data_IF_285711746054
#
_entry.id   IF_285711746054
#
_cell.length_a   1.000
_cell.length_b   1.000
_cell.length_c   1.000
_cell.angle_alpha   90.00
_cell.angle_beta   90.00
_cell.angle_gamma   90.00
#
_symmetry.space_group_name_H-M   'P 1'
#
loop_
_entity.id
_entity.type
_entity.pdbx_description
1 polymer ?
#
# COMPACT_ATOMS: atom_id res chain seq x y z
N UNK A 1 -19.22 -55.61 -18.52
CA UNK A 1 -18.50 -54.44 -19.34
C UNK A 1 -17.91 -53.65 -18.87
N UNK A 2 -16.96 -53.79 -17.62
CA UNK A 2 -16.72 -52.79 -17.21
C UNK A 2 -14.70 -52.84 -16.83
N UNK A 3 -13.71 -52.22 -17.38
CA UNK A 3 -12.37 -52.10 -17.34
C UNK A 3 -11.87 -51.37 -16.10
N UNK A 4 -11.81 -51.82 -14.91
CA UNK A 4 -11.44 -51.21 -13.64
C UNK A 4 -9.87 -51.00 -13.64
N UNK A 5 -9.80 -49.95 -12.57
CA UNK A 5 -8.25 -49.44 -12.35
C UNK A 5 -7.49 -49.97 -12.31
N UNK A 6 -7.24 -51.77 -12.30
CA UNK A 6 -5.92 -52.52 -11.94
C UNK A 6 -4.97 -52.53 -13.32
N UNK A 7 -5.42 -51.74 -14.06
CA UNK A 7 -4.30 -51.82 -15.34
C UNK A 7 -3.45 -50.76 -15.43
N UNK A 8 -3.40 -49.55 -14.73
CA UNK A 8 -3.07 -48.49 -14.74
C UNK A 8 -1.98 -48.50 -13.68
N UNK A 9 -2.22 -49.43 -12.45
CA UNK A 9 -1.44 -50.17 -10.77
C UNK A 9 0.39 -50.21 -11.17
N UNK A 10 -0.29 -51.23 -12.89
CA UNK A 10 1.10 -52.07 -12.90
C UNK A 10 2.39 -51.30 -13.52
N UNK A 11 1.75 -50.29 -14.34
CA UNK A 11 2.79 -49.61 -15.40
C UNK A 11 3.69 -48.46 -14.34
N UNK A 12 3.36 -48.46 -13.49
CA UNK A 12 4.03 -47.80 -12.54
C UNK A 12 5.47 -48.18 -11.33
N UNK A 13 4.88 -49.87 -11.72
CA UNK A 13 5.95 -50.85 -10.42
C UNK A 13 6.83 -50.98 -11.81
N UNK A 14 6.90 -51.30 -13.19
CA UNK A 14 7.48 -51.69 -13.73
C UNK A 14 8.93 -50.35 -14.22
N UNK A 15 8.20 -49.25 -13.89
CA UNK A 15 8.97 -48.01 -14.91
C UNK A 15 9.96 -47.75 -13.24
N UNK A 16 9.84 -48.27 -12.05
CA UNK A 16 10.22 -47.95 -11.02
C UNK A 16 11.63 -48.67 -10.86
N UNK A 17 11.41 -50.06 -11.51
CA UNK A 17 12.72 -51.18 -11.67
C UNK A 17 13.60 -50.96 -12.49
N UNK A 18 13.27 -50.15 -13.61
CA UNK A 18 13.93 -49.96 -14.92
C UNK A 18 14.99 -48.56 -14.31
N UNK A 19 14.13 -47.68 -13.07
CA UNK A 19 15.33 -46.73 -12.92
C UNK A 19 15.80 -46.92 -11.70
N UNK A 20 15.96 -48.04 -11.16
CA UNK A 20 17.10 -48.41 -9.95
C UNK A 20 16.91 -47.96 -8.79
N UNK A 21 15.43 -47.47 -8.64
CA UNK A 21 14.59 -46.97 -7.32
C UNK A 21 13.85 -47.46 -6.10
N UNK A 22 14.74 -49.06 -5.70
CA UNK A 22 14.62 -49.73 -4.33
C UNK A 22 14.59 -49.09 -3.49
N UNK A 23 13.77 -48.17 -2.63
CA UNK A 23 14.51 -48.40 -0.97
C UNK A 23 14.25 -49.83 -0.45
N UNK A 24 15.34 -49.76 0.94
CA UNK A 24 15.42 -51.06 1.75
C UNK A 24 14.46 -50.48 2.31
N UNK A 25 14.42 -51.65 3.04
CA UNK A 25 13.12 -52.41 4.29
C UNK A 25 13.59 -51.11 5.39
N UNK A 26 12.05 -50.99 5.74
CA UNK A 26 12.37 -50.26 7.60
C UNK A 26 12.04 -51.04 8.34
N UNK A 27 13.50 -50.57 9.12
CA UNK A 27 13.48 -51.05 10.42
C UNK A 27 13.43 -49.73 11.52
N UNK A 28 12.28 -50.25 12.55
CA UNK A 28 12.07 -49.09 13.47
C UNK A 28 12.83 -49.56 14.49
N UNK A 29 13.14 -48.44 14.62
CA UNK A 29 13.96 -48.32 16.17
C UNK A 29 13.63 -46.70 17.09
N UNK A 30 13.81 -46.57 18.00
CA UNK A 30 13.26 -44.87 18.19
C UNK A 30 13.91 -44.05 19.00
N UNK A 31 14.15 -43.25 19.13
CA UNK A 31 14.53 -41.86 19.67
C UNK A 31 15.22 -40.86 18.78
N UNK A 32 14.87 -39.26 18.48
CA UNK A 32 15.34 -38.52 18.15
C UNK A 32 16.57 -38.04 18.05
N UNK A 33 16.88 -37.62 16.62
CA UNK A 33 18.16 -36.85 16.03
C UNK A 33 18.22 -36.73 14.93
N UNK A 34 17.12 -36.08 14.23
CA UNK A 34 16.56 -36.42 12.55
C UNK A 34 17.13 -34.30 11.99
N UNK A 35 17.78 -33.95 13.07
CA UNK A 35 17.33 -32.37 12.18
C UNK A 35 18.84 -32.14 11.93
N UNK A 36 19.89 -32.81 12.69
CA UNK A 36 21.41 -32.22 12.96
C UNK A 36 21.57 -32.85 11.15
N UNK A 37 21.62 -33.98 10.87
CA UNK A 37 21.63 -35.09 9.62
C UNK A 37 21.40 -34.01 8.67
N UNK A 38 19.91 -33.70 8.44
CA UNK A 38 18.98 -32.98 7.51
C UNK A 38 19.88 -31.84 7.06
N UNK A 39 20.47 -30.43 8.27
CA UNK A 39 21.72 -29.39 7.86
C UNK A 39 22.40 -29.66 7.43
N UNK A 40 22.98 -30.84 7.81
CA UNK A 40 24.37 -31.49 7.74
C UNK A 40 24.28 -31.14 6.04
N UNK A 41 23.65 -32.35 5.11
CA UNK A 41 22.92 -32.63 4.52
C UNK A 41 22.74 -31.12 3.55
N UNK A 42 22.03 -30.29 3.81
CA UNK A 42 21.86 -29.24 3.44
C UNK A 42 22.70 -28.01 2.86
N UNK A 43 23.73 -27.97 4.29
CA UNK A 43 24.63 -27.07 4.23
C UNK A 43 25.78 -27.79 3.41
N UNK A 44 26.20 -28.99 2.95
CA UNK A 44 26.96 -29.70 2.30
C UNK A 44 25.99 -29.47 0.13
N UNK A 45 24.91 -29.48 0.37
CA UNK A 45 23.71 -29.21 -0.92
C UNK A 45 24.43 -27.63 -1.44
N UNK A 46 24.21 -26.67 -0.56
CA UNK A 46 24.34 -25.54 -0.46
C UNK A 46 25.63 -24.62 -0.63
N UNK A 47 26.85 -25.31 -0.31
CA UNK A 47 27.97 -25.05 -0.87
C UNK A 47 28.89 -23.85 0.32
N UNK A 48 27.62 -23.89 1.54
CA UNK A 48 27.99 -22.79 2.68
C UNK A 48 29.16 -23.28 3.57
N UNK A 49 30.72 -23.03 2.95
CA UNK A 49 31.65 -23.15 4.24
C UNK A 49 31.57 -21.98 5.28
N UNK A 50 32.27 -22.38 6.22
CA UNK A 50 32.05 -21.00 7.56
C UNK A 50 33.32 -20.14 6.73
N UNK A 51 33.04 -18.78 6.26
CA UNK A 51 33.91 -17.72 5.93
C UNK A 51 33.87 -17.26 4.68
N UNK A 52 32.38 -15.96 4.59
CA UNK A 52 32.28 -15.07 3.81
C UNK A 52 31.30 -14.07 4.44
N UNK A 53 31.88 -13.23 4.13
CA UNK A 53 30.90 -11.80 4.81
C UNK A 53 29.77 -11.82 3.90
N UNK A 54 28.79 -12.15 4.36
CA UNK A 54 27.12 -11.64 3.42
C UNK A 54 27.41 -10.74 2.86
N UNK A 55 27.13 -9.54 1.67
CA UNK A 55 26.93 -8.27 1.88
C UNK A 55 25.86 -7.71 2.57
N UNK A 56 25.98 -7.04 3.58
CA UNK A 56 24.99 -6.15 4.50
C UNK A 56 24.14 -4.88 3.64
N UNK A 57 22.88 -5.17 3.29
CA UNK A 57 22.13 -4.26 2.78
C UNK A 57 22.44 -2.62 2.76
N UNK A 58 21.98 -1.79 2.08
CA UNK A 58 22.50 -0.32 2.31
C UNK A 58 21.70 0.11 3.92
N UNK A 59 22.36 0.80 4.75
CA UNK A 59 21.98 1.33 5.96
C UNK A 59 21.66 2.57 6.13
N UNK A 60 21.25 3.04 7.24
CA UNK A 60 20.46 4.38 7.04
C UNK A 60 21.43 5.45 7.35
N UNK A 61 23.03 5.17 7.51
CA UNK A 61 24.10 6.34 6.95
C UNK A 61 23.73 6.35 5.26
N UNK A 62 23.55 5.25 4.67
CA UNK A 62 23.59 5.29 3.36
C UNK A 62 22.50 5.98 2.99
N UNK A 63 21.45 6.21 3.30
CA UNK A 63 19.91 7.10 3.03
C UNK A 63 20.22 8.61 3.53
N UNK A 64 21.18 8.54 4.56
CA UNK A 64 21.86 10.02 4.84
C UNK A 64 22.57 10.89 3.66
N UNK A 65 23.66 9.37 3.45
CA UNK A 65 24.34 9.95 2.42
C UNK A 65 23.85 10.38 1.00
N UNK A 66 22.75 9.53 0.79
CA UNK A 66 22.38 9.45 -0.47
C UNK A 66 20.59 11.39 -0.78
N UNK A 67 20.94 11.17 0.25
CA UNK A 67 19.74 12.50 0.68
C UNK A 67 20.71 13.70 0.39
N UNK A 68 21.94 13.70 0.99
CA UNK A 68 22.82 15.10 0.56
C UNK A 68 22.93 15.20 -0.80
N UNK A 69 22.96 14.47 -1.34
CA UNK A 69 23.05 14.62 -3.48
C UNK A 69 22.13 15.24 -3.57
N UNK A 70 20.60 15.41 -2.97
CA UNK A 70 19.78 16.36 -3.52
C UNK A 70 19.71 17.75 -3.20
N UNK A 71 20.62 18.50 -2.34
CA UNK A 71 20.71 19.41 -1.43
C UNK A 71 20.96 20.38 -2.72
N UNK A 72 19.72 21.18 -2.60
CA UNK A 72 19.43 22.61 -3.52
C UNK A 72 18.70 22.37 -4.40
N UNK A 73 17.81 21.27 -4.70
CA UNK A 73 17.12 20.72 -5.68
C UNK A 73 15.84 21.43 -5.27
N UNK A 74 14.98 22.37 -6.30
CA UNK A 74 14.57 23.23 -6.02
C UNK A 74 12.97 22.27 -5.55
N UNK A 75 11.82 23.04 -4.57
CA UNK A 75 11.06 21.97 -4.41
C UNK A 75 9.92 22.58 -5.77
N UNK A 76 9.46 20.90 -6.12
CA UNK A 76 7.91 21.36 -6.65
C UNK A 76 7.20 20.32 -6.10
N UNK A 77 5.83 20.94 -5.99
CA UNK A 77 4.83 20.41 -5.44
C UNK A 77 4.53 19.43 -6.26
N UNK A 78 4.46 17.40 -6.12
CA UNK A 78 3.86 16.56 -6.76
C UNK A 78 4.91 16.13 -7.28
N UNK A 79 6.52 16.85 -7.33
CA UNK A 79 8.07 16.72 -7.96
C UNK A 79 8.30 15.01 -7.59
N UNK A 80 8.58 14.28 -9.05
CA UNK A 80 9.70 13.20 -8.52
C UNK A 80 10.78 12.81 -9.30
N UNK A 81 11.11 14.45 -10.14
CA UNK A 81 12.39 14.33 -10.93
C UNK A 81 13.41 15.22 -10.60
N UNK A 82 14.38 14.63 -9.84
CA UNK A 82 15.28 15.57 -9.47
C UNK A 82 15.99 16.25 -10.39
N UNK A 83 15.59 16.70 -11.45
CA UNK A 83 16.11 17.69 -12.43
C UNK A 83 15.61 18.95 -12.54
N UNK A 84 14.07 18.11 -12.20
CA UNK A 84 13.17 19.50 -12.85
C UNK A 84 12.14 19.73 -10.91
N UNK A 85 12.67 19.05 -10.00
CA UNK A 85 12.51 19.47 -8.62
C UNK A 85 11.87 18.66 -8.05
N UNK A 86 11.24 18.41 -6.75
CA UNK A 86 11.29 17.43 -5.69
C UNK A 86 10.07 18.09 -4.60
N UNK A 87 8.95 17.23 -4.21
CA UNK A 87 8.36 17.65 -3.03
C UNK A 87 9.15 16.71 -2.23
N UNK A 88 8.18 17.06 -0.96
CA UNK A 88 8.59 16.09 0.69
C UNK A 88 8.70 14.40 0.24
N UNK A 89 7.66 14.29 -0.21
CA UNK A 89 8.00 12.71 -0.43
C UNK A 89 8.55 12.66 -1.58
N UNK A 90 8.02 13.16 -2.71
CA UNK A 90 9.25 12.97 -3.84
C UNK A 90 10.73 12.49 -3.75
N UNK A 91 11.53 13.52 -2.89
CA UNK A 91 12.57 13.45 -1.84
C UNK A 91 12.77 11.94 -1.71
N UNK A 92 12.12 11.95 -0.23
CA UNK A 92 12.02 10.33 0.51
C UNK A 92 12.03 9.61 -0.45
N UNK A 93 10.94 9.00 -1.68
CA UNK A 93 11.01 8.24 -2.42
C UNK A 93 11.89 8.10 -3.24
N UNK A 94 12.69 9.20 -3.81
CA UNK A 94 14.32 9.00 -4.70
C UNK A 94 15.30 8.69 -3.61
N UNK A 95 15.62 9.12 -2.86
CA UNK A 95 16.69 8.56 -1.64
C UNK A 95 16.55 7.04 -1.58
N UNK A 96 15.35 6.46 -1.42
CA UNK A 96 15.20 5.52 -1.02
C UNK A 96 15.44 4.48 -2.08
N UNK A 97 14.71 5.00 -3.41
CA UNK A 97 15.05 4.26 -4.63
C UNK A 97 16.69 3.91 -5.44
N UNK A 98 17.31 5.13 -5.03
CA UNK A 98 18.94 5.23 -4.89
C UNK A 98 19.35 3.69 -4.77
N UNK A 99 18.84 3.90 -3.32
CA UNK A 99 19.42 2.61 -2.14
C UNK A 99 18.52 1.36 -2.80
N UNK A 100 17.39 1.13 -4.16
CA UNK A 100 16.98 -0.13 -4.47
C UNK A 100 15.49 -0.20 -3.66
N UNK A 101 15.44 0.60 -2.30
CA UNK A 101 14.42 0.56 -1.66
C UNK A 101 13.20 0.98 -2.36
N UNK A 102 12.02 0.43 -2.73
CA UNK A 102 10.63 1.12 -3.15
C UNK A 102 10.10 1.51 -1.97
N UNK A 103 10.21 3.03 -1.88
CA UNK A 103 9.26 3.86 -0.85
C UNK A 103 7.65 4.15 -1.92
N UNK A 104 6.68 4.58 -0.78
CA UNK A 104 5.39 5.11 -1.19
C UNK A 104 5.52 6.63 -1.87
N UNK A 105 4.68 6.49 -2.80
CA UNK A 105 4.82 7.92 -3.23
C UNK A 105 4.65 9.25 -2.40
N UNK A 106 3.89 8.68 -1.67
CA UNK A 106 2.80 10.01 -0.73
C UNK A 106 3.21 9.63 0.72
N UNK A 107 3.50 11.17 1.30
CA UNK A 107 4.25 11.10 2.32
C UNK A 107 3.00 10.73 3.67
N UNK A 108 1.85 10.04 3.63
CA UNK A 108 1.29 9.70 4.52
C UNK A 108 0.89 7.97 4.15
N UNK A 109 1.41 7.61 3.44
CA UNK A 109 1.73 6.17 3.02
C UNK A 109 3.47 6.08 3.58
N UNK A 110 4.42 6.84 3.37
CA UNK A 110 5.57 7.16 3.44
C UNK A 110 5.51 6.91 5.35
N UNK A 111 4.76 7.78 6.07
CA UNK A 111 4.36 7.69 7.39
C UNK A 111 3.88 5.87 8.08
N UNK A 112 3.44 5.12 6.88
CA UNK A 112 3.13 4.05 7.39
C UNK A 112 4.33 2.97 6.73
N UNK A 113 4.95 3.42 6.58
CA UNK A 113 6.43 2.42 5.96
C UNK A 113 7.43 1.91 6.78
N UNK A 114 7.75 0.71 6.97
CA UNK A 114 8.34 0.11 7.63
C UNK A 114 8.24 0.32 8.85
N UNK A 115 8.86 -0.13 9.87
CA UNK A 115 8.68 -0.12 11.69
C UNK A 115 8.38 1.44 12.60
N UNK A 116 7.41 1.51 12.98
CA UNK A 116 7.33 2.32 13.88
C UNK A 116 8.36 2.83 15.01
N UNK A 117 8.81 4.08 14.93
CA UNK A 117 9.90 4.62 16.30
C UNK A 117 9.10 5.30 17.04
N UNK A 118 9.12 5.14 18.13
CA UNK A 118 8.28 5.59 19.30
C UNK A 118 8.72 6.98 19.67
N UNK A 119 9.89 7.51 19.48
CA UNK A 119 10.37 9.34 19.81
C UNK A 119 11.42 9.27 18.80
N UNK A 120 11.50 10.63 19.00
CA UNK A 120 13.10 11.22 18.37
C UNK A 120 14.56 10.61 18.87
N UNK A 121 14.73 10.35 20.09
CA UNK A 121 15.31 9.89 21.34
C UNK A 121 16.03 8.71 20.51
N UNK A 122 14.60 7.89 19.98
CA UNK A 122 14.73 6.31 19.05
C UNK A 122 15.18 6.38 18.10
N UNK A 123 15.27 7.38 17.58
CA UNK A 123 15.23 7.69 15.85
C UNK A 123 16.38 7.79 15.52
N UNK A 124 17.05 6.90 14.47
CA UNK A 124 18.56 6.76 14.04
C UNK A 124 18.36 7.57 12.33
N UNK A 125 19.69 8.17 12.20
CA UNK A 125 19.99 8.86 11.04
C UNK A 125 19.76 7.80 10.00
N UNK A 126 18.99 8.59 9.05
CA UNK A 126 18.34 7.76 7.66
C UNK A 126 16.66 6.85 8.06
N UNK A 127 15.94 7.10 8.94
CA UNK A 127 14.50 7.31 9.96
C UNK A 127 13.83 8.42 9.04
N UNK A 128 12.41 7.81 8.71
CA UNK A 128 11.61 8.93 8.08
C UNK A 128 11.13 9.54 9.04
N UNK A 129 10.72 10.88 9.40
CA UNK A 129 10.17 11.70 10.17
C UNK A 129 8.71 11.93 9.57
N UNK A 130 7.60 12.22 9.78
CA UNK A 130 6.51 12.51 9.38
C UNK A 130 5.87 13.69 10.27
N UNK A 131 5.06 14.74 9.48
CA UNK A 131 4.58 15.87 10.72
C UNK A 131 3.07 15.96 10.45
N UNK A 132 2.38 16.51 11.17
CA UNK A 132 0.89 17.06 10.83
C UNK A 132 -0.11 15.52 11.26
N UNK A 133 -1.47 15.64 11.22
CA UNK A 133 -2.48 14.76 11.21
C UNK A 133 -3.26 15.34 10.78
N UNK A 134 -3.73 15.12 9.08
CA UNK A 134 -3.50 13.65 8.40
C UNK A 134 -1.90 14.30 7.88
N UNK A 135 -1.22 13.49 7.65
CA UNK A 135 0.37 14.14 7.34
C UNK A 135 0.73 14.73 6.43
N UNK A 136 1.14 16.17 6.15
CA UNK A 136 1.13 16.85 5.12
C UNK A 136 2.81 16.88 4.43
N UNK A 137 3.98 16.70 5.53
CA UNK A 137 5.26 16.67 5.32
C UNK A 137 6.05 15.55 5.81
N UNK A 138 7.33 15.53 5.30
CA UNK A 138 7.89 14.31 5.89
C UNK A 138 9.58 14.85 5.41
N UNK A 139 10.39 14.05 5.84
CA UNK A 139 11.79 14.22 6.32
C UNK A 139 12.96 13.20 6.33
N UNK A 140 14.15 12.98 6.16
CA UNK A 140 14.71 12.29 6.71
C UNK A 140 15.60 12.62 7.83
N UNK A 141 15.38 11.84 8.97
CA UNK A 141 16.70 12.03 10.17
C UNK A 141 17.79 12.32 9.47
N UNK A 142 18.64 12.94 10.38
CA UNK A 142 20.30 12.81 9.68
C UNK A 142 20.58 12.64 11.54
N UNK A 143 20.30 12.61 12.61
CA UNK A 143 20.54 12.32 14.03
C UNK A 143 20.51 14.26 14.60
N UNK A 144 21.35 14.03 15.71
CA UNK A 144 21.53 15.26 16.42
C UNK A 144 20.39 16.63 16.21
N UNK A 145 19.04 16.13 16.27
CA UNK A 145 17.80 16.88 16.31
C UNK A 145 18.19 17.99 14.55
N UNK A 146 18.80 17.18 13.35
CA UNK A 146 18.82 17.29 12.60
C UNK A 146 17.78 16.95 11.21
N UNK A 147 17.48 17.60 10.31
CA UNK A 147 16.68 16.60 9.01
C UNK A 147 17.22 17.45 7.83
N UNK A 148 16.77 16.39 6.77
CA UNK A 148 17.16 16.69 5.29
C UNK A 148 15.66 16.60 5.17
N UNK A 149 15.14 17.93 4.23
CA UNK A 149 13.47 17.94 3.49
C UNK A 149 13.35 18.53 2.18
N UNK A 150 12.27 18.48 1.92
CA UNK A 150 11.77 19.26 0.47
C UNK A 150 10.36 20.14 1.25
N UNK A 151 10.59 21.26 1.83
CA UNK A 151 9.90 21.86 3.14
C UNK A 151 8.41 22.67 2.32
N UNK A 152 8.67 23.35 1.34
CA UNK A 152 7.23 23.98 0.64
C UNK A 152 7.67 24.54 -0.74
N UNK A 153 7.03 25.25 -1.65
CA UNK A 153 6.94 25.50 -2.29
C UNK A 153 7.66 27.13 -2.03
N UNK A 154 8.80 27.52 -3.34
CA UNK A 154 9.63 28.56 -2.96
C UNK A 154 10.52 28.43 -1.93
N UNK A 155 11.02 26.86 -1.88
CA UNK A 155 12.00 26.22 -1.10
C UNK A 155 13.00 25.85 -1.70
N UNK A 156 14.20 24.60 -1.56
CA UNK A 156 14.03 23.74 -2.10
C UNK A 156 15.15 23.00 -1.15
N UNK A 157 15.44 21.61 -1.33
CA UNK A 157 16.12 20.61 -0.33
C UNK A 157 17.30 21.31 0.23
N UNK A 158 16.79 21.46 1.52
CA UNK A 158 17.94 21.74 2.51
C UNK A 158 17.80 21.02 3.79
N UNK A 159 18.77 20.96 4.64
CA UNK A 159 19.34 20.76 5.70
C UNK A 159 18.72 21.70 7.06
N UNK A 160 18.14 21.12 8.27
CA UNK A 160 17.53 22.13 8.56
C UNK A 160 16.79 21.17 10.12
N UNK A 161 16.70 22.53 11.09
CA UNK A 161 16.53 21.69 12.64
C UNK A 161 14.78 20.87 12.19
N UNK A 162 14.36 20.21 13.11
CA UNK A 162 13.40 19.28 13.58
C UNK A 162 12.94 20.32 14.23
N UNK A 163 11.65 21.49 13.70
CA UNK A 163 11.07 22.18 14.37
C UNK A 163 9.93 22.09 15.21
N UNK A 164 9.43 20.86 15.07
CA UNK A 164 8.49 19.96 15.81
C UNK A 164 8.24 19.01 16.01
N UNK A 165 7.48 18.14 16.99
CA UNK A 165 7.58 17.29 17.35
C UNK A 165 6.93 16.17 16.27
N UNK A 166 7.49 15.32 15.46
CA UNK A 166 7.19 14.52 14.32
C UNK A 166 5.85 13.76 14.82
N UNK A 167 4.76 13.90 14.41
CA UNK A 167 3.69 12.98 14.13
C UNK A 167 3.80 11.32 14.12
N UNK A 168 4.68 10.81 13.28
CA UNK A 168 4.83 9.46 13.22
C UNK A 168 6.81 9.36 12.76
N UNK A 169 7.44 8.39 13.28
CA UNK A 169 8.39 8.37 12.48
C UNK A 169 8.34 6.61 12.04
N UNK A 170 9.71 6.55 11.29
CA UNK A 170 9.34 4.92 10.51
C UNK A 170 11.19 4.95 9.98
N UNK A 171 11.25 3.61 10.67
CA UNK A 171 12.45 3.41 10.22
C UNK A 171 12.19 1.91 9.15
N UNK A 172 13.06 2.30 8.45
CA UNK A 172 12.64 1.76 6.86
C UNK A 172 13.38 0.84 6.34
N UNK A 173 14.91 1.08 6.67
CA UNK A 173 16.46 -0.10 6.75
C UNK A 173 16.44 -0.48 8.59
N UNK A 174 16.31 -1.59 8.54
CA UNK A 174 17.17 -2.35 9.44
C UNK A 174 18.18 -2.73 9.63
N UNK A 175 19.20 -2.60 10.48
CA UNK A 175 20.37 -3.10 10.27
C UNK A 175 20.56 -4.48 10.29
N UNK A 176 19.97 -5.55 9.42
CA UNK A 176 19.26 -6.89 9.51
C UNK A 176 20.00 -7.79 8.31
N UNK A 177 20.49 -8.52 8.38
CA UNK A 177 20.91 -9.58 7.06
C UNK A 177 20.09 -9.89 5.70
N UNK A 178 20.99 -9.42 4.63
CA UNK A 178 19.48 -9.67 3.93
C UNK A 178 18.81 -11.11 3.18
N UNK A 179 19.15 -12.16 4.60
CA UNK A 179 18.58 -13.16 4.38
C UNK A 179 16.56 -13.01 4.45
N UNK A 180 15.73 -11.79 5.38
CA UNK A 180 14.96 -12.05 4.94
C UNK A 180 14.13 -11.21 4.34
N UNK A 181 14.40 -10.66 3.46
CA UNK A 181 13.99 -9.88 2.09
C UNK A 181 13.27 -10.52 0.93
N UNK A 182 13.46 -12.24 1.16
CA UNK A 182 12.89 -13.00 -0.05
C UNK A 182 11.40 -13.15 0.61
N UNK A 183 10.34 -12.52 1.39
CA UNK A 183 9.20 -13.48 1.09
C UNK A 183 8.15 -11.99 2.03
N UNK A 184 8.60 -10.76 1.26
CA UNK A 184 7.29 -9.62 1.36
C UNK A 184 6.13 -9.80 0.06
N UNK A 185 5.95 -11.19 -0.31
CA UNK A 185 4.97 -11.92 -1.07
C UNK A 185 3.57 -11.91 0.05
N UNK A 186 4.10 -12.28 1.24
CA UNK A 186 3.24 -12.85 2.38
C UNK A 186 2.35 -11.40 3.23
N UNK A 187 3.27 -10.69 2.97
CA UNK A 187 2.96 -9.26 3.72
C UNK A 187 1.90 -8.25 3.47
N UNK A 188 1.03 -9.00 2.16
CA UNK A 188 -0.19 -7.63 1.44
C UNK A 188 -1.19 -7.44 2.58
N UNK A 189 -1.68 -6.92 3.31
CA UNK A 189 -2.70 -7.07 4.24
C UNK A 189 -4.35 -7.73 3.69
N UNK A 190 -4.55 -8.38 4.40
CA UNK A 190 -5.39 -9.38 4.00
C UNK A 190 -6.79 -8.54 3.68
N UNK A 191 -6.63 -6.81 4.02
CA UNK A 191 -7.94 -6.32 3.51
C UNK A 191 -8.18 -6.15 1.87
N UNK A 192 -7.00 -6.70 1.18
CA UNK A 192 -6.97 -6.30 -0.53
C UNK A 192 -6.90 -7.87 -1.11
N UNK A 193 -6.57 -8.97 -0.71
CA UNK A 193 -7.00 -10.12 -1.39
C UNK A 193 -8.48 -10.63 -0.83
N UNK A 194 -9.80 -10.31 -1.75
CA UNK A 194 -10.93 -10.59 -1.29
C UNK A 194 -11.67 -11.46 -0.76
N UNK A 195 -12.01 -10.78 0.69
CA UNK A 195 -13.00 -11.55 1.55
C UNK A 195 -13.91 -11.42 0.74
N UNK A 196 -14.69 -12.08 -0.57
CA UNK A 196 -16.46 -11.74 -0.60
C UNK A 196 -17.05 -12.38 0.77
N UNK A 197 -18.36 -11.49 1.07
CA UNK A 197 -18.96 -11.77 2.23
C UNK A 197 -18.64 -11.24 3.61
N UNK A 198 -16.88 -10.86 3.67
CA UNK A 198 -17.33 -11.23 5.02
C UNK A 198 -17.57 -9.56 5.83
N UNK A 199 -16.95 -8.41 5.20
CA UNK A 199 -17.16 -7.31 5.61
C UNK A 199 -18.60 -6.18 5.63
N UNK A 200 -19.24 -7.05 4.88
CA UNK A 200 -20.84 -6.02 4.79
C UNK A 200 -21.67 -6.38 4.88
N UNK A 201 -21.75 -7.47 6.03
CA UNK A 201 -22.77 -7.37 7.34
C UNK A 201 -23.77 -6.58 8.04
N UNK A 202 -24.72 -5.89 7.72
CA UNK A 202 -25.42 -5.08 8.38
C UNK A 202 -25.71 -4.02 7.36
N UNK A 203 -24.53 -3.55 6.72
CA UNK A 203 -24.51 -2.55 5.59
C UNK A 203 -25.69 -2.11 4.22
N UNK A 204 -26.36 -1.29 4.89
CA UNK A 204 -27.56 -1.30 3.71
C UNK A 204 -27.10 -1.06 1.96
N UNK A 205 -27.42 -2.04 1.35
CA UNK A 205 -27.13 -2.04 0.05
C UNK A 205 -25.82 -2.77 0.06
N UNK A 206 -25.57 -3.61 0.40
CA UNK A 206 -24.15 -4.82 0.71
C UNK A 206 -24.09 -5.43 -0.57
N UNK A 207 -25.12 -6.03 -1.43
CA UNK A 207 -25.27 -7.04 -2.55
C UNK A 207 -25.21 -5.65 -3.73
N UNK A 208 -25.33 -4.57 -3.98
CA UNK A 208 -25.09 -3.49 -4.67
C UNK A 208 -23.75 -3.36 -5.33
N UNK A 209 -22.82 -2.82 -3.58
CA UNK A 209 -21.75 -2.57 -3.37
C UNK A 209 -20.63 -3.91 -3.96
N UNK A 210 -21.44 -5.26 -3.09
CA UNK A 210 -20.20 -6.20 -3.91
C UNK A 210 -20.50 -6.58 -5.07
N UNK A 211 -21.66 -6.86 -6.20
CA UNK A 211 -21.88 -6.84 -7.32
C UNK A 211 -21.24 -5.55 -8.25
N UNK A 212 -21.22 -4.09 -7.85
CA UNK A 212 -20.67 -3.30 -8.26
C UNK A 212 -19.02 -3.36 -8.16
N UNK A 213 -18.80 -3.91 -7.24
CA UNK A 213 -17.13 -3.84 -6.94
C UNK A 213 -16.62 -5.25 -8.06
N UNK A 214 -17.26 -6.09 -7.97
CA UNK A 214 -16.69 -7.43 -8.54
C UNK A 214 -16.71 -6.90 -10.26
N UNK A 215 -17.90 -6.50 -10.92
CA UNK A 215 -17.96 -5.83 -12.44
C UNK A 215 -17.36 -4.67 -12.67
N UNK A 216 -16.37 -3.62 -12.20
CA UNK A 216 -15.38 -2.64 -12.24
C UNK A 216 -14.29 -3.04 -11.40
N UNK A 217 -14.02 -3.99 -10.86
CA UNK A 217 -12.78 -4.51 -10.19
C UNK A 217 -12.38 -3.17 -8.84
N UNK A 218 -13.20 -2.96 -8.11
CA UNK A 218 -13.64 -1.92 -7.01
C UNK A 218 -13.85 -2.56 -5.99
N UNK A 219 -13.37 -1.85 -4.72
CA UNK A 219 -13.34 -2.95 -3.29
C UNK A 219 -14.63 -2.34 -2.84
N UNK A 220 -15.79 -3.04 -2.22
CA UNK A 220 -17.23 -3.52 -2.25
C UNK A 220 -17.51 -2.02 -0.59
N UNK A 221 -16.42 -2.37 -0.22
CA UNK A 221 -15.90 -1.92 1.23
C UNK A 221 -16.05 0.12 1.08
N UNK A 222 -14.77 -0.18 -0.01
CA UNK A 222 -14.84 1.30 -0.53
C UNK A 222 -15.90 2.04 -0.98
N UNK A 223 -16.92 1.45 -1.91
CA UNK A 223 -18.22 1.78 -2.27
C UNK A 223 -18.51 1.81 -0.74
N UNK A 224 -19.24 1.10 -0.09
CA UNK A 224 -19.95 1.33 1.27
C UNK A 224 -19.39 1.87 1.74
N UNK A 225 -17.97 2.82 1.69
CA UNK A 225 -17.47 4.20 2.99
C UNK A 225 -17.82 5.52 2.31
N UNK A 226 -18.04 5.24 1.18
CA UNK A 226 -18.20 6.38 0.21
C UNK A 226 -19.88 6.50 0.08
N UNK A 227 -20.68 5.62 0.27
CA UNK A 227 -21.94 6.04 -0.18
C UNK A 227 -22.36 6.30 1.42
N UNK A 228 -21.72 5.87 2.58
CA UNK A 228 -21.99 6.09 4.02
C UNK A 228 -21.32 7.69 4.33
N UNK A 229 -20.14 8.05 3.60
CA UNK A 229 -19.96 10.16 3.62
C UNK A 229 -21.32 10.45 2.92
N UNK A 230 -21.44 10.48 1.81
CA UNK A 230 -22.12 11.02 0.43
C UNK A 230 -23.56 11.20 1.27
N UNK A 231 -23.84 10.29 1.30
CA UNK A 231 -25.41 10.33 1.91
C UNK A 231 -25.85 9.51 3.30
N UNK A 232 -25.11 9.10 3.81
CA UNK A 232 -25.55 8.41 5.22
C UNK A 232 -26.50 7.06 4.96
N UNK A 233 -26.13 6.69 3.39
CA UNK A 233 -26.64 5.49 2.66
C UNK A 233 -28.52 6.06 2.77
N UNK A 234 -28.61 7.42 2.47
CA UNK A 234 -30.01 7.64 1.71
C UNK A 234 -30.03 8.31 0.61
N UNK A 235 -30.77 6.72 -0.51
CA UNK A 235 -30.69 7.15 -1.92
C UNK A 235 -31.49 8.40 -2.38
N UNK A 236 -32.14 8.91 -1.59
CA UNK A 236 -33.43 10.18 -1.47
C UNK A 236 -32.19 11.22 -1.61
N UNK A 237 -31.11 11.32 -0.72
CA UNK A 237 -30.46 12.50 -0.59
C UNK A 237 -30.36 13.88 -1.58
N UNK A 238 -30.48 15.26 -1.46
CA UNK A 238 -29.95 15.84 -2.12
C UNK A 238 -29.14 16.77 -1.45
N UNK A 239 -28.25 17.23 -2.14
CA UNK A 239 -26.97 18.55 -1.57
C UNK A 239 -27.60 20.02 -1.87
N UNK A 240 -27.22 20.67 -1.47
CA UNK A 240 -27.42 22.07 -1.59
C UNK A 240 -26.82 22.83 -2.92
N UNK A 241 -25.85 21.55 -3.77
CA UNK A 241 -25.01 22.21 -4.98
C UNK A 241 -25.41 20.98 -5.67
N UNK A 242 -26.89 20.33 -5.44
CA UNK A 242 -27.59 19.37 -6.50
C UNK A 242 -27.08 18.10 -7.24
N UNK A 243 -26.06 17.56 -5.98
CA UNK A 243 -25.87 16.10 -5.77
C UNK A 243 -27.02 15.63 -5.31
N UNK A 244 -26.90 14.06 -6.27
CA UNK A 244 -27.86 13.14 -6.02
C UNK A 244 -27.91 11.93 -5.68
N UNK A 245 -28.62 11.23 -4.77
CA UNK A 245 -28.83 10.28 -4.54
C UNK A 245 -27.60 9.17 -3.76
N UNK A 246 -27.74 8.03 -3.43
CA UNK A 246 -26.81 7.41 -2.65
C UNK A 246 -25.52 7.69 -2.90
N UNK A 247 -24.83 7.86 -3.91
CA UNK A 247 -23.98 7.95 -4.28
C UNK A 247 -23.30 9.60 -4.32
N UNK A 248 -24.55 10.72 -4.28
CA UNK A 248 -24.32 12.12 -4.47
C UNK A 248 -23.76 12.29 -5.65
N UNK A 249 -24.19 11.72 -6.80
CA UNK A 249 -23.50 12.47 -8.44
C UNK A 249 -24.04 13.47 -8.37
N UNK A 250 -23.41 14.65 -8.97
CA UNK A 250 -23.67 15.73 -9.60
C UNK A 250 -24.51 15.72 -11.18
N UNK A 251 -25.41 16.22 -11.83
CA UNK A 251 -26.16 15.76 -12.70
C UNK A 251 -25.32 15.88 -13.96
N UNK A 252 -24.54 15.99 -14.39
CA UNK A 252 -23.45 15.91 -15.20
C UNK A 252 -22.84 14.93 -15.04
N UNK A 253 -21.97 15.10 -14.17
CA UNK A 253 -21.32 13.52 -13.38
C UNK A 253 -22.18 12.21 -13.89
N UNK A 254 -23.34 12.44 -13.44
CA UNK A 254 -24.16 11.24 -13.70
C UNK A 254 -24.86 10.50 -15.52
N UNK A 255 -25.02 11.82 -15.81
CA UNK A 255 -24.91 11.73 -17.47
C UNK A 255 -23.58 11.27 -18.09
N UNK A 256 -22.97 11.87 -17.53
CA UNK A 256 -20.93 11.01 -18.21
C UNK A 256 -21.02 10.06 -17.65
N UNK A 257 -21.43 9.26 -16.76
CA UNK A 257 -21.53 7.68 -16.53
C UNK A 257 -22.72 7.03 -16.84
N UNK A 258 -23.51 7.35 -17.45
CA UNK A 258 -24.76 6.82 -17.69
C UNK A 258 -25.81 6.21 -17.32
N UNK A 259 -25.68 6.88 -15.79
CA UNK A 259 -26.85 7.08 -14.48
C UNK A 259 -27.98 8.09 -15.11
N UNK A 260 -28.71 7.32 -15.68
CA UNK A 260 -30.27 7.88 -15.93
C UNK A 260 -30.83 8.70 -14.79
N UNK A 261 -30.91 7.83 -14.04
CA UNK A 261 -31.61 8.06 -12.67
C UNK A 261 -30.40 7.84 -11.32
N UNK A 262 -29.92 9.10 -10.61
CA UNK A 262 -29.24 8.93 -10.29
C UNK A 262 -29.95 8.67 -8.06
N UNK A 263 -31.31 8.93 -8.17
CA UNK A 263 -31.73 8.04 -7.19
C UNK A 263 -31.82 6.86 -7.28
N UNK A 264 -32.04 6.12 -8.45
CA UNK A 264 -32.18 4.28 -8.41
C UNK A 264 -30.34 3.94 -7.77
N UNK A 265 -30.30 2.87 -6.48
CA UNK A 265 -29.06 2.50 -5.72
C UNK A 265 -28.34 1.95 -6.57
N UNK A 266 -29.37 0.69 -7.59
CA UNK A 266 -27.85 0.11 -8.56
C UNK A 266 -27.64 0.95 -9.64
N UNK A 267 -28.03 2.11 -10.16
CA UNK A 267 -27.21 2.92 -11.17
C UNK A 267 -26.78 4.08 -10.67
N UNK A 268 -27.00 4.62 -9.33
CA UNK A 268 -25.43 5.41 -9.03
C UNK A 268 -24.80 4.72 -8.09
N UNK A 269 -24.85 3.19 -7.64
CA UNK A 269 -23.57 2.52 -6.91
C UNK A 269 -22.90 2.07 -8.77
N UNK A 270 -23.88 1.83 -9.78
CA UNK A 270 -22.44 0.94 -10.75
C UNK A 270 -21.46 2.11 -11.51
N UNK A 271 -22.42 3.47 -11.48
CA UNK A 271 -21.93 4.73 -12.27
C UNK A 271 -20.68 5.22 -11.34
N UNK A 272 -20.71 5.15 -9.49
CA UNK A 272 -19.32 5.90 -9.08
C UNK A 272 -18.89 4.80 -9.12
N UNK A 273 -19.01 3.24 -8.40
CA UNK A 273 -18.02 1.78 -9.09
C UNK A 273 -16.99 2.18 -10.36
N UNK A 274 -17.71 2.92 -11.62
CA UNK A 274 -17.13 3.15 -12.82
C UNK A 274 -16.05 4.40 -12.83
N UNK A 275 -16.59 5.43 -12.29
CA UNK A 275 -16.08 6.59 -11.74
C UNK A 275 -14.66 6.43 -10.63
N UNK A 276 -14.91 5.68 -9.68
CA UNK A 276 -13.54 5.50 -8.50
C UNK A 276 -12.67 4.37 -9.65
N UNK A 277 -13.16 3.77 -10.41
CA UNK A 277 -12.37 2.74 -11.04
C UNK A 277 -11.53 3.75 -11.95
N UNK A 278 -11.91 4.65 -12.86
CA UNK A 278 -10.89 5.85 -13.01
C UNK A 278 -9.95 6.37 -12.08
N UNK A 279 -10.39 6.88 -11.61
CA UNK A 279 -9.54 7.60 -10.57
C UNK A 279 -8.48 7.14 -9.92
N UNK A 280 -8.62 5.94 -9.28
CA UNK A 280 -7.85 4.88 -8.77
C UNK A 280 -6.96 4.46 -10.03
N UNK A 281 -7.18 4.17 -10.80
CA UNK A 281 -6.16 3.93 -11.83
C UNK A 281 -5.11 5.71 -12.28
N UNK A 282 -6.26 6.81 -11.90
CA UNK A 282 -5.14 7.93 -12.68
C UNK A 282 -4.77 8.68 -11.54
N UNK A 283 -4.79 8.05 -10.18
CA UNK A 283 -4.23 8.69 -9.19
C UNK A 283 -3.51 7.69 -8.25
N UNK A 284 -3.51 6.79 -8.26
CA UNK A 284 -2.94 5.39 -8.04
C UNK A 284 -2.89 5.50 -6.49
N UNK A 285 -4.03 6.50 -5.89
CA UNK A 285 -3.85 6.39 -4.53
C UNK A 285 -5.20 6.61 -3.99
N UNK A 286 -5.88 5.88 -3.15
CA UNK A 286 -7.25 5.94 -2.62
C UNK A 286 -7.53 7.11 -2.33
N UNK A 287 -6.88 8.07 -1.17
CA UNK A 287 -7.26 9.16 -1.09
C UNK A 287 -7.46 10.50 -2.10
N UNK A 288 -6.28 10.16 -3.53
CA UNK A 288 -6.00 11.50 -3.94
C UNK A 288 -7.46 11.05 -5.28
N UNK A 289 -7.93 9.81 -5.30
CA UNK A 289 -9.05 9.38 -5.95
C UNK A 289 -10.48 9.67 -5.06
N UNK A 290 -9.64 9.86 -3.91
CA UNK A 290 -11.39 10.43 -2.92
C UNK A 290 -11.51 12.01 -3.04
N UNK A 291 -10.33 12.51 -3.14
CA UNK A 291 -10.17 14.08 -3.02
C UNK A 291 -10.48 14.33 -4.43
N UNK A 292 -10.71 13.54 -5.38
CA UNK A 292 -11.22 13.91 -6.81
C UNK A 292 -12.23 13.00 -6.88
N UNK A 293 -13.28 12.97 -6.23
CA UNK A 293 -14.35 12.19 -6.41
C UNK A 293 -15.13 13.37 -5.50
N UNK A 294 -14.65 14.00 -4.69
CA UNK A 294 -15.04 14.99 -4.01
C UNK A 294 -15.17 16.19 -4.62
N UNK A 295 -13.95 16.60 -4.93
CA UNK A 295 -13.78 17.96 -5.91
C UNK A 295 -13.25 18.33 -6.65
N UNK A 296 -13.38 16.91 -8.34
CA UNK A 296 -13.12 16.88 -9.14
C UNK A 296 -11.62 16.58 -9.66
N UNK A 297 -10.60 15.85 -10.58
CA UNK A 297 -9.59 15.42 -11.31
C UNK A 297 -8.25 16.44 -11.22
N UNK A 298 -9.51 17.44 -11.69
CA UNK A 298 -8.98 18.45 -12.41
C UNK A 298 -8.19 19.34 -11.08
N UNK A 299 -9.14 19.69 -10.25
CA UNK A 299 -8.74 20.15 -8.98
C UNK A 299 -7.09 19.26 -8.13
N UNK A 300 -7.36 18.56 -8.10
CA UNK A 300 -6.40 17.30 -7.77
C UNK A 300 -4.97 17.42 -8.22
N UNK A 301 -5.44 17.77 -9.53
CA UNK A 301 -3.76 17.77 -11.07
C UNK A 301 -3.47 19.06 -10.55
N UNK A 302 -4.00 20.24 -10.89
CA UNK A 302 -4.18 21.76 -10.24
C UNK A 302 -3.08 22.20 -9.27
N UNK A 303 -3.66 21.19 -7.64
CA UNK A 303 -3.01 21.63 -6.89
C UNK A 303 -2.37 20.24 -6.43
N UNK A 304 -1.87 19.10 -7.49
CA UNK A 304 -0.67 18.33 -7.40
C UNK A 304 -1.36 17.52 -6.26
N UNK A 305 -2.35 17.59 -5.19
CA UNK A 305 -2.73 16.92 -4.19
C UNK A 305 -3.98 16.80 -3.77
N UNK A 306 -4.40 16.97 -2.58
CA UNK A 306 -5.42 17.23 -1.76
C UNK A 306 -6.04 18.57 -1.76
N UNK A 307 -6.95 19.35 -2.22
CA UNK A 307 -7.18 20.32 -2.82
C UNK A 307 -7.21 21.03 -1.50
N UNK A 308 -6.85 22.56 -1.10
CA UNK A 308 -7.25 23.81 0.30
C UNK A 308 -8.71 23.88 0.02
N UNK A 309 -9.36 22.94 0.12
CA UNK A 309 -10.51 23.01 0.16
C UNK A 309 -11.18 22.44 1.80
N UNK A 310 -11.96 23.26 2.48
CA UNK A 310 -12.19 22.68 3.66
C UNK A 310 -13.44 21.44 3.65
N UNK A 311 -13.96 21.52 2.57
CA UNK A 311 -15.06 20.34 2.42
C UNK A 311 -13.72 19.28 2.29
N UNK A 312 -13.25 18.69 1.28
CA UNK A 312 -12.07 18.21 0.91
C UNK A 312 -11.18 17.46 1.80
N UNK A 313 -10.66 18.53 2.31
CA UNK A 313 -9.59 17.87 3.45
C UNK A 313 -10.53 17.51 4.86
N UNK A 314 -11.77 17.60 5.19
CA UNK A 314 -12.51 17.07 5.86
C UNK A 314 -13.33 15.45 5.09
N UNK A 315 -13.48 15.79 3.92
CA UNK A 315 -14.47 14.33 3.27
C UNK A 315 -13.10 13.18 3.29
N UNK A 316 -12.10 13.67 2.39
CA UNK A 316 -10.73 12.54 2.86
C UNK A 316 -10.91 11.59 4.01
N UNK A 317 -10.73 11.91 5.01
CA UNK A 317 -10.55 10.91 6.23
C UNK A 317 -11.66 10.63 7.00
N UNK A 318 -12.88 11.42 6.73
CA UNK A 318 -14.41 10.53 6.96
C UNK A 318 -14.41 9.17 6.22
N UNK A 319 -14.04 9.35 5.13
CA UNK A 319 -14.29 8.26 4.58
C UNK A 319 -13.14 7.14 4.22
N UNK A 320 -12.22 7.56 4.74
CA UNK A 320 -11.24 6.37 4.96
C UNK A 320 -11.48 5.89 6.77
N UNK A 321 -11.68 6.60 7.27
CA UNK A 321 -12.34 6.35 8.95
C UNK A 321 -13.74 5.43 8.39
N UNK A 322 -14.33 5.41 7.75
CA UNK A 322 -16.13 4.65 7.23
C UNK A 322 -15.21 3.32 7.23
N UNK A 323 -14.11 3.77 6.14
CA UNK A 323 -13.83 2.34 5.40
C UNK A 323 -13.41 1.48 6.40
N UNK A 324 -12.09 1.77 7.46
CA UNK A 324 -11.29 1.03 8.29
C UNK A 324 -12.65 0.30 8.90
N UNK A 325 -13.56 1.45 9.30
CA UNK A 325 -15.01 0.73 10.66
C UNK A 325 -15.43 -0.66 9.49
N UNK A 326 -15.07 -0.86 8.61
CA UNK A 326 -15.77 -2.13 7.68
C UNK A 326 -14.82 -3.10 7.28
N UNK A 327 -13.35 -2.61 8.30
CA UNK A 327 -12.41 -3.81 7.49
C UNK A 327 -11.83 -4.59 9.43
N UNK A 328 -12.32 -4.40 10.01
CA UNK A 328 -12.87 -5.21 11.62
C UNK A 328 -13.33 -6.44 11.23
#
# INVERSE_FOLDING_TARGET
>A
MSLGVSGVLGRVAELQEQLGLTPPPAALDPAGKSGDKFASALAKATGAGPGAGGATGPTGADVVTAAKKYLGTPYVFGGTDPAKGLDCSGLVQQVYQDLGVKMPRNSWQQATAGRPVASLADAKPGDVLAFDSPVDHVAIYLGDHKMIAAPKPGDHVKIQSVYEKPTHIRRILDDVPAAAVQDMSALRPAGLRGSAAGGLAGVPYADLFLKAGAKHDVSPKLLAAVAKVESGYNPKAVSPAGARGLMQLMPGTARGLGVDDPFDPAQAVDGAARMLKGLLKEFKSVPLALAAYNAGGGAVHKYGGIPPFSETQAYVPKVQKALAALGG
#
